data_IF_723133070144
#
_entry.id   IF_723133070144
#
_cell.length_a   1.000
_cell.length_b   1.000
_cell.length_c   1.000
_cell.angle_alpha   90.00
_cell.angle_beta   90.00
_cell.angle_gamma   90.00
#
_symmetry.space_group_name_H-M   'P 1'
#
loop_
_entity.id
_entity.type
_entity.pdbx_description
1 polymer ?
#
# COMPACT_ATOMS: atom_id res chain seq x y z
N UNK A 1 82.17 147.24 -78.46
CA UNK A 1 83.45 147.13 -78.34
C UNK A 1 83.84 147.11 -76.72
N UNK A 2 84.82 146.17 -76.02
CA UNK A 2 86.04 146.44 -76.46
C UNK A 2 86.98 146.00 -77.38
N UNK A 3 87.94 146.27 -77.90
CA UNK A 3 87.80 146.65 -79.61
C UNK A 3 88.32 146.13 -81.12
N UNK A 4 88.32 145.94 -81.77
CA UNK A 4 88.46 145.35 -82.71
C UNK A 4 89.92 145.57 -83.10
N UNK A 5 91.08 144.33 -83.79
CA UNK A 5 91.83 144.36 -84.73
C UNK A 5 91.60 142.40 -85.35
N UNK A 6 91.72 142.49 -86.39
CA UNK A 6 91.81 143.14 -88.03
C UNK A 6 91.59 142.24 -89.29
N UNK A 7 91.33 142.44 -90.44
CA UNK A 7 91.26 141.71 -91.69
C UNK A 7 92.70 140.94 -91.68
N UNK A 8 92.43 139.63 -91.93
CA UNK A 8 93.34 138.81 -92.76
C UNK A 8 93.57 137.16 -91.69
N UNK A 9 92.48 136.54 -91.13
CA UNK A 9 92.47 135.35 -91.27
C UNK A 9 90.84 134.34 -91.23
N UNK A 10 91.43 133.86 -92.49
CA UNK A 10 89.96 132.55 -92.46
C UNK A 10 89.91 132.10 -91.82
N UNK A 11 88.37 131.93 -90.96
CA UNK A 11 88.11 131.08 -89.61
C UNK A 11 88.78 129.64 -89.44
N UNK A 12 89.00 129.17 -89.13
CA UNK A 12 89.57 127.53 -88.95
C UNK A 12 88.65 126.32 -88.06
N UNK A 13 87.16 126.50 -88.93
CA UNK A 13 86.81 125.32 -88.79
C UNK A 13 85.68 124.66 -89.39
N UNK A 14 86.37 124.84 -90.99
CA UNK A 14 85.97 123.92 -91.82
C UNK A 14 87.56 123.03 -92.22
N UNK A 15 87.55 122.09 -91.47
CA UNK A 15 88.58 121.03 -91.81
C UNK A 15 88.76 120.55 -92.88
N UNK A 16 87.24 120.26 -93.81
CA UNK A 16 87.34 119.48 -94.62
C UNK A 16 86.48 119.90 -96.28
N UNK A 17 86.33 121.53 -95.82
CA UNK A 17 85.88 122.25 -97.50
C UNK A 17 84.55 122.06 -96.94
N UNK A 18 83.70 120.80 -96.88
CA UNK A 18 82.58 120.98 -97.00
C UNK A 18 81.38 120.93 -95.70
N UNK A 19 81.78 120.15 -94.64
CA UNK A 19 81.30 119.95 -93.51
C UNK A 19 80.84 121.26 -92.28
N UNK A 20 80.32 121.57 -91.54
CA UNK A 20 80.52 122.16 -89.87
C UNK A 20 79.54 121.65 -89.48
N UNK A 21 80.14 121.30 -88.14
CA UNK A 21 80.11 120.76 -87.00
C UNK A 21 79.56 119.21 -87.07
N UNK A 22 78.74 118.57 -86.05
CA UNK A 22 78.59 117.38 -85.69
C UNK A 22 77.46 116.87 -86.61
N UNK A 23 76.79 118.11 -86.73
CA UNK A 23 75.03 118.16 -87.17
C UNK A 23 74.84 118.19 -89.23
N UNK A 24 75.60 117.07 -89.78
CA UNK A 24 75.33 117.37 -91.09
C UNK A 24 75.16 118.79 -91.95
N UNK A 25 75.42 119.86 -91.57
CA UNK A 25 75.48 120.89 -92.46
C UNK A 25 76.47 121.51 -93.33
N UNK A 26 76.29 122.05 -94.13
CA UNK A 26 77.64 122.20 -95.43
C UNK A 26 78.08 123.41 -94.83
N UNK A 27 79.61 123.72 -95.11
CA UNK A 27 80.30 124.77 -94.82
C UNK A 27 79.79 126.10 -95.38
N UNK A 28 79.09 125.63 -96.77
CA UNK A 28 78.61 126.89 -97.92
C UNK A 28 77.21 127.01 -96.64
N UNK A 29 76.18 126.01 -96.04
CA UNK A 29 74.65 126.59 -95.67
C UNK A 29 75.75 127.63 -94.33
N UNK A 30 77.01 126.60 -93.51
CA UNK A 30 77.23 127.47 -92.57
C UNK A 30 77.70 128.65 -92.62
N UNK A 31 78.16 129.08 -93.98
CA UNK A 31 79.09 130.44 -94.13
C UNK A 31 77.58 131.64 -94.53
N UNK A 32 76.61 130.54 -95.37
CA UNK A 32 75.34 131.41 -95.38
C UNK A 32 74.66 131.99 -94.09
N UNK A 33 74.64 130.71 -93.04
CA UNK A 33 74.55 131.52 -91.97
C UNK A 33 74.92 132.35 -91.04
N UNK A 34 76.19 132.15 -91.28
CA UNK A 34 77.06 133.39 -90.54
C UNK A 34 76.97 134.40 -91.61
N UNK A 35 77.06 134.28 -92.63
CA UNK A 35 76.47 135.60 -93.71
C UNK A 35 75.52 136.41 -93.14
N UNK A 36 74.69 135.22 -93.19
CA UNK A 36 72.81 136.65 -92.41
C UNK A 36 73.08 136.16 -91.25
N UNK A 37 73.76 135.97 -89.97
CA UNK A 37 74.06 136.41 -88.81
C UNK A 37 74.95 137.89 -88.33
N UNK A 38 76.01 137.67 -90.15
CA UNK A 38 76.81 139.07 -89.96
C UNK A 38 76.09 139.89 -90.80
N UNK A 39 75.36 139.65 -91.18
CA UNK A 39 74.23 140.85 -92.40
C UNK A 39 73.19 141.00 -91.42
N UNK A 40 73.09 140.72 -90.09
CA UNK A 40 72.35 141.07 -88.85
C UNK A 40 72.95 142.18 -87.67
N UNK A 41 74.29 142.19 -87.83
CA UNK A 41 75.05 142.82 -87.12
C UNK A 41 75.50 143.76 -88.03
N UNK A 42 75.83 144.02 -89.31
CA UNK A 42 75.87 145.03 -90.07
C UNK A 42 75.44 146.09 -90.40
N UNK A 43 73.58 146.15 -89.62
CA UNK A 43 72.73 147.11 -90.25
C UNK A 43 72.36 147.80 -89.04
N UNK A 44 72.71 149.29 -88.94
CA UNK A 44 72.25 150.24 -88.10
C UNK A 44 70.72 150.30 -88.14
N UNK A 45 69.94 149.37 -87.75
CA UNK A 45 68.86 149.46 -87.32
C UNK A 45 68.63 148.99 -85.72
N UNK A 46 67.88 149.87 -85.52
CA UNK A 46 67.35 149.77 -84.26
C UNK A 46 66.80 147.78 -83.96
N UNK A 47 66.90 147.10 -83.45
CA UNK A 47 65.74 146.20 -82.70
C UNK A 47 64.38 146.99 -82.41
N UNK A 48 63.74 146.74 -83.19
CA UNK A 48 62.48 147.28 -82.89
C UNK A 48 61.54 145.83 -81.62
N UNK A 49 61.37 146.21 -80.62
CA UNK A 49 60.92 145.63 -79.98
C UNK A 49 59.51 144.48 -80.14
N UNK A 50 59.10 145.03 -81.01
CA UNK A 50 57.94 144.54 -82.01
C UNK A 50 58.58 142.99 -82.99
N UNK A 51 59.91 143.13 -83.17
CA UNK A 51 60.39 141.95 -83.50
C UNK A 51 60.66 140.82 -82.67
N UNK A 52 61.24 140.58 -81.51
CA UNK A 52 61.29 140.11 -80.81
C UNK A 52 60.03 139.97 -80.14
N UNK A 53 59.25 140.39 -80.03
CA UNK A 53 57.48 140.24 -79.42
C UNK A 53 57.20 139.32 -80.76
N UNK A 54 57.54 139.59 -81.51
CA UNK A 54 57.05 138.81 -83.12
C UNK A 54 57.24 137.09 -82.54
N UNK A 55 58.77 137.00 -82.97
CA UNK A 55 59.66 136.03 -82.43
C UNK A 55 59.15 134.90 -81.51
N UNK A 56 58.74 135.82 -80.21
CA UNK A 56 58.08 135.48 -78.95
C UNK A 56 56.66 134.75 -79.47
N UNK A 57 56.18 135.48 -80.33
CA UNK A 57 54.94 135.19 -80.40
C UNK A 57 54.43 133.89 -81.34
N UNK A 58 55.66 133.87 -82.27
CA UNK A 58 55.99 132.31 -82.79
C UNK A 58 55.76 131.15 -82.08
N UNK A 59 56.95 131.27 -81.25
CA UNK A 59 57.27 130.30 -80.32
C UNK A 59 56.19 129.93 -79.41
N UNK A 60 55.69 131.01 -78.65
CA UNK A 60 54.40 130.53 -78.12
C UNK A 60 53.47 129.58 -79.24
N UNK A 61 53.20 130.06 -80.51
CA UNK A 61 52.78 129.59 -81.44
C UNK A 61 52.63 128.63 -81.78
N UNK A 62 54.29 127.50 -81.92
CA UNK A 62 54.64 126.79 -81.80
C UNK A 62 54.78 125.73 -80.91
N UNK A 63 54.28 126.34 -79.23
CA UNK A 63 54.74 125.33 -78.17
C UNK A 63 53.06 125.39 -77.59
N UNK A 64 52.49 125.75 -77.80
CA UNK A 64 50.43 126.13 -77.54
C UNK A 64 50.14 124.60 -77.94
N UNK A 65 50.43 123.90 -78.85
CA UNK A 65 50.24 122.75 -79.29
C UNK A 65 50.51 121.95 -78.15
N UNK A 66 52.01 121.71 -78.34
CA UNK A 66 52.84 121.14 -77.34
C UNK A 66 52.15 120.62 -76.47
N UNK A 67 51.44 122.33 -75.38
CA UNK A 67 51.55 122.08 -73.75
C UNK A 67 49.98 121.76 -73.75
N UNK A 68 49.18 121.88 -75.06
CA UNK A 68 47.68 121.31 -74.78
C UNK A 68 47.75 119.75 -75.11
N UNK A 69 48.64 119.10 -75.44
CA UNK A 69 48.94 117.66 -75.80
C UNK A 69 49.42 116.77 -74.21
N UNK A 70 50.40 118.05 -73.84
CA UNK A 70 50.88 117.40 -72.08
C UNK A 70 49.84 117.51 -71.44
N UNK A 71 48.71 118.42 -71.42
CA UNK A 71 47.99 118.68 -70.61
C UNK A 71 46.90 117.73 -70.98
N UNK A 72 46.48 117.25 -72.08
CA UNK A 72 45.71 115.92 -72.52
C UNK A 72 46.07 114.99 -72.22
N UNK A 73 47.27 114.33 -72.31
CA UNK A 73 48.16 113.43 -72.35
C UNK A 73 48.15 113.21 -70.03
N UNK A 74 48.17 114.32 -69.62
CA UNK A 74 48.04 113.77 -68.09
C UNK A 74 46.42 114.46 -67.62
N UNK A 75 45.77 114.36 -68.31
CA UNK A 75 43.94 114.08 -68.30
C UNK A 75 44.14 113.04 -68.56
N UNK A 76 44.55 112.38 -69.90
CA UNK A 76 44.61 110.68 -69.86
C UNK A 76 45.00 109.89 -69.21
N UNK A 77 46.44 110.60 -68.44
CA UNK A 77 46.71 109.52 -67.41
C UNK A 77 46.17 109.70 -66.29
N UNK A 78 45.43 110.69 -65.49
CA UNK A 78 44.81 110.75 -64.53
C UNK A 78 43.72 109.54 -64.82
N UNK A 79 43.28 110.18 -65.76
CA UNK A 79 41.38 108.80 -66.39
C UNK A 79 41.77 107.52 -66.56
N UNK A 80 43.09 107.34 -66.59
CA UNK A 80 43.76 105.73 -66.60
C UNK A 80 44.19 105.17 -65.44
N UNK A 81 44.37 106.27 -64.61
CA UNK A 81 44.82 105.79 -62.94
C UNK A 81 43.81 105.54 -62.14
N UNK A 82 43.04 106.96 -62.76
CA UNK A 82 41.68 106.48 -61.51
C UNK A 82 40.20 105.08 -62.20
N UNK A 83 40.47 104.97 -63.08
CA UNK A 83 39.37 103.97 -63.79
C UNK A 83 40.44 102.71 -63.58
N UNK A 84 41.82 102.42 -63.38
CA UNK A 84 42.22 101.64 -63.17
C UNK A 84 42.62 101.30 -61.65
N UNK A 85 42.15 102.30 -60.65
CA UNK A 85 42.49 102.12 -59.37
C UNK A 85 40.53 101.77 -59.39
N UNK A 86 39.82 102.20 -59.66
CA UNK A 86 38.29 101.96 -59.97
C UNK A 86 38.16 100.27 -59.81
N UNK A 87 38.47 100.04 -61.37
CA UNK A 87 38.81 97.92 -61.54
C UNK A 87 39.57 97.53 -60.43
N UNK A 88 40.48 97.67 -60.08
CA UNK A 88 41.51 97.14 -58.80
C UNK A 88 40.57 97.09 -57.80
N UNK A 89 39.86 98.11 -57.19
CA UNK A 89 39.19 97.78 -56.33
C UNK A 89 38.06 97.17 -56.12
N UNK A 90 37.04 96.72 -57.76
CA UNK A 90 36.06 96.22 -57.87
C UNK A 90 36.41 95.02 -58.38
N UNK A 91 37.74 94.53 -58.29
CA UNK A 91 38.11 92.86 -58.17
C UNK A 91 38.45 92.98 -56.98
N UNK A 92 38.96 93.78 -55.57
CA UNK A 92 39.48 93.20 -55.15
C UNK A 92 38.05 92.73 -54.26
N UNK A 93 37.26 93.77 -54.27
CA UNK A 93 35.81 93.44 -53.80
C UNK A 93 34.99 92.22 -53.50
N UNK A 94 34.93 92.16 -55.31
CA UNK A 94 34.37 91.04 -55.83
C UNK A 94 35.44 89.36 -55.21
N UNK A 95 36.76 89.48 -55.09
CA UNK A 95 37.24 88.49 -54.30
C UNK A 95 36.91 88.26 -52.84
N UNK A 96 37.11 89.75 -52.09
CA UNK A 96 36.15 89.74 -50.68
C UNK A 96 35.28 88.89 -50.80
N UNK A 97 34.26 89.15 -51.43
CA UNK A 97 32.94 88.88 -51.84
C UNK A 97 32.69 86.93 -51.69
N UNK A 98 33.98 86.42 -52.74
CA UNK A 98 33.91 85.42 -53.20
C UNK A 98 34.38 84.47 -51.88
N UNK A 99 35.51 84.91 -51.09
CA UNK A 99 35.99 84.84 -50.08
C UNK A 99 34.97 84.07 -49.07
N UNK A 100 34.20 85.41 -48.58
CA UNK A 100 32.73 85.43 -47.73
C UNK A 100 32.01 84.07 -48.18
N UNK A 101 31.32 84.51 -49.61
CA UNK A 101 30.09 83.39 -50.25
C UNK A 101 30.90 81.83 -49.78
N UNK A 102 32.59 81.55 -49.85
CA UNK A 102 33.24 80.30 -49.72
C UNK A 102 33.39 79.64 -48.05
N UNK A 103 32.99 80.69 -47.09
CA UNK A 103 33.47 80.76 -45.59
C UNK A 103 31.82 80.57 -45.36
N UNK A 104 30.84 81.64 -45.80
CA UNK A 104 29.24 81.05 -45.66
C UNK A 104 28.91 79.54 -45.85
N UNK A 105 29.44 79.33 -46.81
CA UNK A 105 29.11 78.05 -47.63
C UNK A 105 29.76 76.91 -46.90
N UNK A 106 31.45 76.86 -46.21
CA UNK A 106 32.02 76.05 -45.70
C UNK A 106 31.38 75.82 -44.14
N UNK A 107 30.95 76.78 -43.42
CA UNK A 107 30.06 77.31 -42.72
C UNK A 107 28.77 76.27 -42.73
N UNK A 108 27.84 76.15 -43.42
CA UNK A 108 26.53 75.80 -43.58
C UNK A 108 26.65 74.48 -44.13
N UNK A 109 27.53 73.82 -44.54
CA UNK A 109 28.19 72.44 -44.87
C UNK A 109 28.78 72.15 -43.77
N UNK A 110 29.17 72.17 -42.51
CA UNK A 110 29.79 72.08 -41.63
C UNK A 110 28.46 71.85 -40.79
N UNK A 111 27.64 72.72 -40.97
CA UNK A 111 26.83 73.07 -39.50
C UNK A 111 25.42 71.82 -40.32
N UNK A 112 25.46 71.79 -41.17
CA UNK A 112 24.82 70.44 -42.22
C UNK A 112 25.64 69.06 -41.82
N UNK A 113 26.38 68.81 -42.37
CA UNK A 113 27.13 67.95 -41.29
C UNK A 113 26.84 67.25 -39.91
N UNK A 114 27.17 68.30 -39.32
CA UNK A 114 26.77 67.94 -37.73
C UNK A 114 25.07 67.88 -37.45
N UNK A 115 24.59 68.32 -38.04
CA UNK A 115 23.15 68.01 -37.86
C UNK A 115 22.71 66.51 -38.83
N UNK A 116 23.79 66.60 -39.66
CA UNK A 116 23.18 64.60 -40.05
C UNK A 116 23.63 63.49 -38.65
N UNK A 117 25.41 64.18 -38.15
CA UNK A 117 25.50 62.91 -37.18
C UNK A 117 25.25 63.44 -36.01
N UNK A 118 24.01 64.58 -35.65
CA UNK A 118 23.03 64.30 -34.70
C UNK A 118 22.08 63.34 -35.11
N UNK A 119 21.70 63.92 -36.14
CA UNK A 119 20.02 62.63 -36.53
C UNK A 119 20.38 61.57 -36.35
N UNK A 120 22.10 60.89 -36.83
CA UNK A 120 22.18 59.65 -36.70
C UNK A 120 22.32 58.86 -35.69
N UNK A 121 22.73 59.89 -34.81
CA UNK A 121 22.98 59.51 -33.50
C UNK A 121 21.69 58.90 -32.78
N UNK A 122 20.71 60.05 -32.87
CA UNK A 122 19.82 60.38 -32.43
C UNK A 122 18.70 58.84 -33.02
N UNK A 123 18.75 58.58 -34.00
CA UNK A 123 18.05 57.36 -34.96
C UNK A 123 18.59 55.73 -33.99
N UNK A 124 20.16 56.16 -34.21
CA UNK A 124 20.75 54.97 -33.37
C UNK A 124 19.98 54.32 -32.13
N UNK A 125 20.02 55.55 -31.08
CA UNK A 125 19.66 55.77 -29.63
C UNK A 125 18.27 55.13 -29.83
N UNK A 126 17.25 55.50 -30.43
CA UNK A 126 15.95 55.20 -30.64
C UNK A 126 15.76 54.00 -31.11
N UNK A 127 16.46 53.33 -32.23
CA UNK A 127 16.65 51.85 -32.15
C UNK A 127 17.14 51.02 -31.54
N UNK A 128 18.07 51.41 -30.53
CA UNK A 128 18.72 50.87 -29.28
C UNK A 128 17.67 50.73 -28.05
N UNK A 129 16.92 51.66 -28.01
CA UNK A 129 15.80 52.26 -27.20
C UNK A 129 14.65 50.77 -27.46
N UNK A 130 14.34 51.05 -28.78
CA UNK A 130 13.35 49.76 -29.40
C UNK A 130 13.83 48.63 -29.23
N UNK A 131 15.18 48.23 -29.03
CA UNK A 131 15.54 46.82 -28.95
C UNK A 131 15.62 46.30 -27.57
N UNK A 132 15.89 47.27 -26.46
CA UNK A 132 15.90 46.85 -24.95
C UNK A 132 14.10 46.66 -24.83
N UNK A 133 13.57 47.64 -25.37
CA UNK A 133 12.19 47.53 -24.87
C UNK A 133 11.54 46.09 -25.62
N UNK A 134 11.33 45.66 -26.46
CA UNK A 134 11.40 44.49 -26.78
C UNK A 134 11.95 42.62 -26.33
N UNK A 135 12.88 43.04 -25.80
CA UNK A 135 13.87 42.70 -25.18
C UNK A 135 13.12 42.07 -23.61
N UNK A 136 13.02 43.52 -22.52
CA UNK A 136 12.26 43.53 -21.56
C UNK A 136 11.12 42.61 -22.34
N UNK A 137 9.56 42.95 -23.04
CA UNK A 137 8.84 42.55 -23.39
C UNK A 137 8.78 40.88 -23.52
N UNK A 138 10.01 40.52 -23.97
CA UNK A 138 10.12 39.00 -23.87
C UNK A 138 10.24 38.49 -22.76
N UNK A 139 11.60 38.88 -21.81
CA UNK A 139 11.85 38.37 -20.51
C UNK A 139 10.40 38.59 -19.55
N UNK A 140 9.91 39.64 -19.40
CA UNK A 140 8.58 39.75 -18.76
C UNK A 140 6.96 38.36 -18.98
N UNK A 141 7.46 38.03 -20.35
CA UNK A 141 6.36 37.02 -21.40
C UNK A 141 6.70 35.43 -20.90
N UNK A 142 8.25 35.57 -20.62
CA UNK A 142 8.63 34.12 -20.24
C UNK A 142 8.84 33.95 -18.60
N UNK A 143 8.42 35.06 -18.11
CA UNK A 143 8.39 35.34 -16.58
C UNK A 143 7.08 34.42 -16.40
N UNK A 144 5.84 35.74 -17.30
CA UNK A 144 4.24 34.98 -16.77
C UNK A 144 4.78 33.90 -17.15
N UNK A 145 4.69 32.83 -18.30
CA UNK A 145 5.20 31.56 -18.54
C UNK A 145 5.42 30.49 -17.27
N UNK A 146 6.57 31.42 -17.37
CA UNK A 146 7.31 30.22 -15.93
C UNK A 146 6.35 30.43 -14.57
N UNK A 147 5.53 31.18 -14.14
CA UNK A 147 4.66 31.92 -13.52
C UNK A 147 3.26 30.80 -13.62
N UNK A 148 3.38 30.55 -14.83
CA UNK A 148 1.76 29.50 -14.85
C UNK A 148 2.07 28.38 -15.24
N UNK A 149 3.61 27.79 -15.62
CA UNK A 149 4.03 26.84 -15.77
C UNK A 149 3.94 26.22 -13.93
N UNK A 150 4.37 27.07 -13.08
CA UNK A 150 4.92 26.92 -11.85
C UNK A 150 3.32 26.70 -10.98
N UNK A 151 2.36 27.37 -11.59
CA UNK A 151 1.33 27.60 -10.75
C UNK A 151 0.57 26.02 -11.20
N UNK A 152 0.62 25.56 -12.74
CA UNK A 152 0.15 24.11 -12.82
C UNK A 152 0.60 23.19 -12.49
N UNK A 153 2.05 23.54 -12.18
CA UNK A 153 2.40 22.21 -11.44
C UNK A 153 2.29 21.61 -9.64
N UNK A 154 1.77 23.34 -9.26
CA UNK A 154 1.44 22.84 -7.68
C UNK A 154 0.29 22.43 -8.11
N UNK A 155 -0.63 22.69 -9.18
CA UNK A 155 -2.07 21.98 -9.01
C UNK A 155 -2.12 21.17 -9.12
N UNK A 156 -1.25 20.09 -10.56
CA UNK A 156 -0.90 18.55 -10.58
C UNK A 156 -0.61 17.56 -8.88
N UNK A 157 0.55 18.55 -8.31
CA UNK A 157 1.01 18.06 -7.21
C UNK A 157 -0.18 18.22 -5.82
N UNK A 158 -0.70 19.29 -5.40
CA UNK A 158 -2.37 19.45 -4.96
C UNK A 158 -3.22 18.14 -5.57
N UNK A 159 -3.31 17.99 -6.38
CA UNK A 159 -4.28 17.43 -6.89
C UNK A 159 -3.61 15.18 -6.79
N UNK A 160 -2.21 14.85 -7.17
CA UNK A 160 -1.94 13.97 -6.43
C UNK A 160 -1.89 14.27 -4.94
N UNK A 161 -1.64 15.21 -4.06
CA UNK A 161 -1.71 14.93 -3.19
C UNK A 161 -3.06 14.69 -2.36
N UNK A 162 -4.46 15.03 -2.95
CA UNK A 162 -5.69 14.56 -2.80
C UNK A 162 -5.98 13.40 -2.81
N UNK A 163 -5.53 12.82 -4.49
CA UNK A 163 -5.67 11.52 -4.53
C UNK A 163 -5.20 10.57 -3.63
N UNK A 164 -3.96 10.54 -3.40
CA UNK A 164 -3.62 9.89 -1.94
C UNK A 164 -4.00 9.58 -0.71
N UNK A 165 -4.65 11.07 -0.29
CA UNK A 165 -5.14 11.20 0.97
C UNK A 165 -6.70 10.52 0.64
N UNK A 166 -7.27 10.50 -0.53
CA UNK A 166 -8.45 9.82 -0.79
C UNK A 166 -8.01 8.02 -0.48
N UNK A 167 -7.18 7.93 -1.13
CA UNK A 167 -7.06 6.29 -0.95
C UNK A 167 -6.27 5.95 -0.08
N UNK A 168 -4.97 6.67 1.28
CA UNK A 168 -5.14 6.79 2.24
C UNK A 168 -6.58 6.41 2.66
N UNK A 169 -7.74 7.45 3.22
CA UNK A 169 -8.67 6.94 3.25
C UNK A 169 -9.70 5.82 3.54
N UNK A 170 -9.99 5.31 1.96
CA UNK A 170 -10.37 4.30 1.23
C UNK A 170 -9.60 2.81 1.83
N UNK A 171 -8.61 2.89 2.38
CA UNK A 171 -7.04 1.52 3.32
C UNK A 171 -7.66 1.60 4.28
N UNK A 172 -7.62 3.27 5.09
CA UNK A 172 -8.07 2.84 6.27
C UNK A 172 -9.64 2.82 6.45
N UNK A 173 -10.48 2.48 5.56
CA UNK A 173 -12.08 2.04 5.85
C UNK A 173 -12.14 0.91 5.56
N UNK A 174 -11.18 0.03 4.89
CA UNK A 174 -11.03 -1.18 4.25
C UNK A 174 -10.12 -2.03 5.46
N UNK A 175 -9.40 -1.39 6.75
CA UNK A 175 -8.72 -1.81 7.20
C UNK A 175 -9.66 -2.10 8.85
N UNK A 176 -10.38 -1.45 8.86
CA UNK A 176 -11.19 -0.76 9.73
C UNK A 176 -12.55 -2.11 9.77
N UNK A 177 -13.19 -2.63 8.41
CA UNK A 177 -14.08 -3.27 7.94
C UNK A 177 -13.19 -5.04 8.17
N UNK A 178 -11.56 -5.13 8.06
CA UNK A 178 -11.26 -6.28 8.09
C UNK A 178 -10.71 -6.50 9.63
N UNK A 179 -10.27 -5.54 10.46
CA UNK A 179 -10.89 -5.57 11.78
C UNK A 179 -11.78 -6.03 12.55
N UNK A 180 -13.34 -5.32 12.10
CA UNK A 180 -14.79 -5.63 12.54
C UNK A 180 -14.84 -7.20 12.35
N UNK A 181 -14.58 -7.74 10.95
CA UNK A 181 -15.16 -9.33 10.57
C UNK A 181 -13.67 -10.08 10.84
N UNK A 182 -12.56 -9.51 11.63
CA UNK A 182 -11.83 -10.32 12.66
C UNK A 182 -12.28 -10.19 14.15
N UNK A 183 -12.74 -9.82 13.97
CA UNK A 183 -13.39 -9.35 15.91
C UNK A 183 -14.95 -10.41 15.12
N UNK A 184 -16.12 -10.43 14.92
CA UNK A 184 -16.69 -11.15 14.58
C UNK A 184 -15.92 -13.02 14.56
N UNK A 185 -15.12 -13.07 13.72
CA UNK A 185 -14.89 -14.31 13.60
C UNK A 185 -14.10 -15.05 14.94
N UNK A 186 -13.62 -14.36 15.72
CA UNK A 186 -13.34 -14.53 17.00
C UNK A 186 -14.15 -14.59 17.90
N UNK A 187 -15.08 -14.05 17.83
CA UNK A 187 -16.60 -13.78 18.82
C UNK A 187 -17.24 -15.51 18.48
N UNK A 188 -17.43 -15.33 16.91
CA UNK A 188 -17.98 -16.87 16.65
C UNK A 188 -16.87 -18.12 17.16
N UNK A 189 -15.50 -18.22 17.17
CA UNK A 189 -14.55 -19.27 17.80
C UNK A 189 -14.99 -19.57 19.03
N UNK A 190 -15.01 -17.84 19.82
CA UNK A 190 -15.26 -17.92 21.37
C UNK A 190 -16.44 -18.90 21.78
N UNK A 191 -17.83 -18.66 20.99
CA UNK A 191 -19.11 -18.77 20.87
C UNK A 191 -18.95 -20.62 20.95
N UNK A 192 -18.46 -20.71 19.65
CA UNK A 192 -18.43 -22.74 18.82
C UNK A 192 -17.33 -23.16 20.21
N UNK A 193 -16.62 -22.79 20.50
CA UNK A 193 -15.60 -23.23 21.84
C UNK A 193 -16.06 -23.75 23.15
N UNK A 194 -17.29 -22.67 23.90
CA UNK A 194 -17.97 -22.84 24.65
C UNK A 194 -18.95 -23.50 24.36
N UNK A 195 -19.85 -23.96 22.93
CA UNK A 195 -20.56 -24.85 22.86
C UNK A 195 -19.94 -26.41 23.20
N UNK A 196 -18.76 -26.52 22.07
CA UNK A 196 -17.99 -27.53 21.93
C UNK A 196 -17.57 -27.71 23.59
N UNK A 197 -17.19 -27.41 24.23
CA UNK A 197 -16.74 -27.42 25.53
C UNK A 197 -18.45 -28.13 26.59
N UNK A 198 -19.25 -27.44 26.46
CA UNK A 198 -20.87 -27.61 26.79
C UNK A 198 -21.18 -29.48 26.76
N UNK A 199 -20.66 -29.43 25.19
CA UNK A 199 -21.40 -30.65 24.51
C UNK A 199 -19.80 -31.61 24.86
N UNK A 200 -19.27 -31.46 24.96
CA UNK A 200 -18.67 -32.09 26.01
C UNK A 200 -18.55 -32.57 27.33
N UNK A 201 -18.95 -32.08 28.29
CA UNK A 201 -19.20 -31.97 29.27
C UNK A 201 -20.45 -32.67 29.51
N UNK A 202 -21.73 -33.06 28.75
CA UNK A 202 -22.64 -33.36 28.28
C UNK A 202 -22.51 -34.40 28.27
N UNK A 203 -21.59 -35.11 27.02
CA UNK A 203 -21.03 -36.60 26.82
C UNK A 203 -20.31 -37.52 27.80
N UNK A 204 -19.84 -36.41 29.06
CA UNK A 204 -18.50 -37.02 29.87
C UNK A 204 -19.97 -37.54 30.88
N UNK A 205 -21.04 -36.97 31.15
CA UNK A 205 -22.46 -36.57 31.65
C UNK A 205 -22.97 -38.01 31.78
N UNK A 206 -23.41 -38.40 30.45
CA UNK A 206 -23.62 -39.32 29.36
C UNK A 206 -23.34 -40.79 29.74
N UNK A 207 -21.64 -40.47 29.89
CA UNK A 207 -20.89 -41.98 29.95
C UNK A 207 -20.98 -42.09 31.44
N UNK A 208 -21.03 -41.09 32.17
CA UNK A 208 -21.01 -41.27 33.70
C UNK A 208 -22.41 -42.19 34.36
N UNK A 209 -23.33 -41.70 33.76
CA UNK A 209 -24.55 -42.57 33.84
C UNK A 209 -24.47 -43.62 33.36
N UNK A 210 -24.11 -43.90 32.06
CA UNK A 210 -24.34 -45.26 31.43
C UNK A 210 -23.40 -46.45 31.85
N UNK A 211 -21.93 -45.75 32.59
CA UNK A 211 -21.09 -45.99 33.73
C UNK A 211 -21.42 -46.91 34.65
N UNK A 212 -22.62 -45.77 35.37
CA UNK A 212 -23.27 -45.95 36.45
C UNK A 212 -24.47 -47.11 36.07
N UNK A 213 -25.15 -47.21 35.60
CA UNK A 213 -26.31 -48.41 35.08
C UNK A 213 -25.60 -49.37 34.73
N UNK A 214 -24.62 -49.67 34.20
CA UNK A 214 -23.65 -50.71 33.62
C UNK A 214 -23.54 -51.38 35.32
N UNK A 215 -22.32 -50.45 36.47
CA UNK A 215 -22.50 -51.53 37.60
C UNK A 215 -23.68 -51.46 38.40
N UNK A 216 -24.49 -50.91 38.15
CA UNK A 216 -26.35 -51.30 38.88
C UNK A 216 -26.60 -52.56 38.03
N UNK A 217 -26.71 -52.81 37.10
CA UNK A 217 -26.76 -53.96 36.33
C UNK A 217 -25.96 -55.32 36.65
N UNK A 218 -24.86 -54.96 36.62
CA UNK A 218 -23.64 -55.99 37.38
C UNK A 218 -24.04 -56.34 38.62
N UNK A 219 -24.42 -55.31 39.29
CA UNK A 219 -24.62 -55.65 41.17
C UNK A 219 -26.16 -56.25 41.29
N UNK A 220 -26.84 -56.28 40.13
CA UNK A 220 -28.59 -57.00 40.09
C UNK A 220 -27.83 -58.72 39.85
N UNK A 221 -27.12 -58.38 38.64
CA UNK A 221 -26.43 -59.88 38.52
C UNK A 221 -26.29 -60.65 39.17
N UNK A 222 -25.10 -60.12 40.21
CA UNK A 222 -24.40 -60.94 41.33
C UNK A 222 -24.94 -61.38 42.07
N UNK A 223 -26.27 -60.50 42.32
CA UNK A 223 -27.38 -60.62 43.39
C UNK A 223 -28.72 -61.41 43.17
N UNK A 224 -28.51 -61.40 42.21
CA UNK A 224 -29.56 -62.69 41.27
C UNK A 224 -28.86 -64.19 41.25
N UNK A 225 -27.38 -64.01 41.07
CA UNK A 225 -26.65 -65.05 41.19
C UNK A 225 -26.47 -65.97 42.69
N UNK A 226 -26.63 -65.14 43.88
CA UNK A 226 -26.62 -65.27 45.09
C UNK A 226 -27.63 -65.27 45.52
N UNK A 227 -28.99 -64.83 44.86
CA UNK A 227 -30.37 -65.71 45.37
C UNK A 227 -30.42 -66.76 44.46
N UNK A 228 -30.02 -67.50 43.56
CA UNK A 228 -29.92 -68.65 42.49
C UNK A 228 -29.31 -69.76 43.73
N UNK A 229 -27.76 -69.38 43.77
CA UNK A 229 -27.20 -69.92 44.84
C UNK A 229 -27.56 -70.68 46.23
N UNK A 230 -28.47 -69.76 47.03
CA UNK A 230 -28.71 -69.53 48.28
C UNK A 230 -30.33 -70.92 48.00
N UNK A 231 -31.33 -70.51 46.90
CA UNK A 231 -32.34 -71.48 46.52
C UNK A 231 -31.65 -72.80 46.12
N UNK A 232 -30.87 -72.99 44.99
CA UNK A 232 -30.32 -74.31 44.99
C UNK A 232 -29.78 -74.95 46.15
N UNK A 233 -29.07 -74.11 47.21
CA UNK A 233 -28.32 -75.11 48.30
C UNK A 233 -29.98 -75.13 49.48
N UNK A 234 -31.22 -74.38 49.15
CA UNK A 234 -32.29 -74.37 49.52
C UNK A 234 -33.06 -75.84 49.24
N UNK A 235 -32.96 -76.30 47.93
CA UNK A 235 -33.37 -77.56 47.12
C UNK A 235 -32.42 -78.45 47.48
N UNK A 236 -31.29 -78.35 48.12
CA UNK A 236 -30.36 -79.49 48.08
C UNK A 236 -30.59 -80.46 48.99
N UNK A 237 -30.71 -79.36 50.30
CA UNK A 237 -31.11 -79.15 51.70
C UNK A 237 -32.34 -80.07 51.79
N UNK A 238 -33.34 -79.31 51.22
CA UNK A 238 -34.90 -80.22 51.30
C UNK A 238 -34.89 -81.59 50.73
N UNK A 239 -34.18 -81.86 49.62
CA UNK A 239 -34.10 -83.05 49.05
C UNK A 239 -33.23 -84.14 49.77
N UNK A 240 -31.74 -83.86 50.52
CA UNK A 240 -31.65 -84.38 51.50
C UNK A 240 -32.47 -84.49 52.90
N UNK A 241 -33.29 -83.68 53.06
CA UNK A 241 -34.59 -83.86 54.49
C UNK A 241 -35.60 -84.97 53.93
N UNK A 242 -36.19 -84.62 52.96
CA UNK A 242 -36.73 -85.63 51.89
C UNK A 242 -36.54 -87.10 52.43
N UNK A 243 -35.14 -87.42 51.72
CA UNK A 243 -34.31 -88.36 51.70
C UNK A 243 -34.31 -89.07 53.21
N UNK A 244 -33.97 -88.42 54.06
CA UNK A 244 -33.89 -88.76 55.16
C UNK A 244 -35.26 -88.93 55.80
N UNK A 245 -36.17 -88.30 55.64
CA UNK A 245 -37.31 -89.16 56.29
C UNK A 245 -38.33 -89.99 55.66
N UNK A 246 -37.91 -90.40 54.03
CA UNK A 246 -38.12 -92.05 53.99
C UNK A 246 -37.75 -92.63 54.25
N UNK A 247 -36.43 -93.00 54.55
CA UNK A 247 -35.13 -93.54 55.20
C UNK A 247 -35.76 -93.60 56.46
N UNK A 248 -36.03 -92.99 57.58
CA UNK A 248 -36.66 -93.06 58.68
C UNK A 248 -37.92 -93.67 58.42
N UNK A 249 -38.74 -93.29 57.47
CA UNK A 249 -39.86 -94.21 57.24
C UNK A 249 -40.17 -95.63 56.74
N UNK A 250 -38.80 -95.92 55.77
CA UNK A 250 -38.69 -97.06 55.68
C UNK A 250 -38.12 -98.12 56.83
N UNK A 251 -37.39 -97.61 57.98
CA UNK A 251 -36.66 -97.73 58.93
C UNK A 251 -37.84 -98.23 60.11
N UNK A 252 -38.86 -97.79 60.47
CA UNK A 252 -40.17 -97.51 61.08
C UNK A 252 -40.97 -98.93 60.37
N UNK A 253 -40.98 -98.90 59.20
CA UNK A 253 -41.67 -99.36 58.80
C UNK A 253 -41.29 -101.02 58.51
N UNK A 254 -39.96 -101.50 58.55
CA UNK A 254 -38.95 -102.70 58.82
C UNK A 254 -39.30 -102.99 60.48
N UNK A 255 -39.54 -102.04 61.48
CA UNK A 255 -39.82 -102.13 62.83
C UNK A 255 -40.59 -102.47 62.95
N UNK A 256 -41.67 -101.94 62.46
CA UNK A 256 -43.62 -102.45 62.46
C UNK A 256 -43.70 -103.75 62.11
N UNK A 257 -43.03 -104.50 60.81
CA UNK A 257 -42.98 -105.97 60.38
C UNK A 257 -42.38 -106.49 60.96
N UNK A 258 -40.87 -106.24 61.46
CA UNK A 258 -40.10 -107.23 63.02
C UNK A 258 -40.95 -107.40 63.96
N UNK A 259 -41.86 -106.31 64.59
CA UNK A 259 -42.68 -106.41 65.42
C UNK A 259 -44.14 -106.84 65.66
N UNK A 260 -44.36 -107.15 64.03
CA UNK A 260 -45.42 -108.30 63.99
C UNK A 260 -45.80 -109.21 64.06
N UNK A 261 -44.17 -109.40 63.28
CA UNK A 261 -43.42 -110.95 63.03
C UNK A 261 -43.34 -111.45 64.28
N UNK A 262 -42.72 -110.69 65.39
CA UNK A 262 -42.62 -111.38 66.95
C UNK A 262 -44.13 -111.44 67.37
N UNK A 263 -44.92 -111.34 67.35
CA UNK A 263 -46.40 -111.17 67.80
C UNK A 263 -46.73 -112.55 67.13
N UNK A 264 -46.55 -112.34 66.01
CA UNK A 264 -47.43 -113.37 65.35
C UNK A 264 -46.64 -115.05 65.94
N UNK A 265 -45.10 -114.78 66.00
CA UNK A 265 -44.29 -115.77 67.02
C UNK A 265 -44.61 -116.31 67.78
N UNK A 266 -44.95 -115.24 69.08
CA UNK A 266 -45.76 -115.49 70.61
C UNK A 266 -47.01 -116.08 70.11
N UNK A 267 -47.62 -115.72 69.41
CA UNK A 267 -49.46 -116.05 69.34
C UNK A 267 -48.79 -117.56 69.15
N UNK A 268 -48.08 -118.08 68.32
CA UNK A 268 -47.90 -119.58 67.60
C UNK A 268 -47.59 -120.19 68.58
N UNK A 269 -46.80 -120.03 69.52
CA UNK A 269 -45.85 -120.32 70.60
C UNK A 269 -47.26 -120.17 71.52
N UNK A 270 -48.20 -119.58 72.05
CA UNK A 270 -49.16 -119.64 72.94
C UNK A 270 -49.73 -120.76 71.93
N UNK A 271 -50.62 -120.92 70.90
CA UNK A 271 -51.24 -121.71 70.86
C UNK A 271 -50.81 -122.91 70.68
N UNK A 272 -49.57 -123.16 70.59
CA UNK A 272 -49.02 -124.63 71.01
C UNK A 272 -48.60 -125.09 72.01
N UNK A 273 -48.65 -123.91 72.90
CA UNK A 273 -48.81 -124.74 74.35
C UNK A 273 -50.03 -125.08 74.84
N UNK A 274 -50.73 -124.52 74.27
CA UNK A 274 -52.33 -124.57 74.27
C UNK A 274 -52.86 -125.91 73.83
N UNK A 275 -52.43 -126.46 72.94
CA UNK A 275 -52.44 -127.65 71.92
C UNK A 275 -51.72 -128.66 73.04
N UNK A 276 -50.51 -128.51 73.18
CA UNK A 276 -50.22 -129.30 74.45
C UNK A 276 -50.57 -129.55 75.60
N UNK A 277 -51.25 -128.31 76.15
CA UNK A 277 -52.06 -128.15 77.59
C UNK A 277 -53.14 -129.25 76.82
N UNK A 278 -53.78 -128.97 76.33
CA UNK A 278 -55.29 -129.76 75.82
C UNK A 278 -55.06 -131.08 75.77
N UNK A 279 -53.78 -131.94 75.32
CA UNK A 279 -53.64 -133.34 74.60
C UNK A 279 -52.87 -133.98 76.23
N UNK A 280 -52.29 -133.37 76.79
CA UNK A 280 -52.06 -133.42 78.01
C UNK A 280 -53.49 -133.85 79.00
N UNK A 281 -54.57 -132.69 79.09
CA UNK A 281 -55.78 -132.90 80.03
C UNK A 281 -56.88 -134.20 78.89
N UNK A 282 -56.31 -134.20 77.83
CA UNK A 282 -57.01 -135.16 76.88
C UNK A 282 -56.86 -136.58 77.36
N UNK A 283 -55.31 -136.93 77.78
CA UNK A 283 -54.77 -138.18 77.74
C UNK A 283 -55.17 -138.58 79.12
N UNK A 284 -54.55 -137.76 80.70
CA UNK A 284 -55.29 -137.70 81.82
C UNK A 284 -56.57 -138.14 81.97
N UNK A 285 -57.96 -137.62 81.64
CA UNK A 285 -59.00 -138.00 81.28
C UNK A 285 -59.22 -139.50 80.39
N UNK A 286 -58.52 -139.71 79.56
CA UNK A 286 -58.02 -140.91 79.16
C UNK A 286 -58.05 -142.02 80.06
N UNK A 287 -56.87 -142.11 80.85
CA UNK A 287 -56.83 -142.68 81.93
C UNK A 287 -57.48 -142.76 83.17
N UNK A 288 -58.46 -141.81 83.54
CA UNK A 288 -59.57 -141.77 84.64
C UNK A 288 -60.60 -142.13 83.88
N UNK A 289 -60.78 -142.42 82.94
CA UNK A 289 -62.13 -142.92 82.58
C UNK A 289 -61.80 -144.56 82.58
N UNK A 290 -60.56 -144.75 81.95
CA UNK A 290 -60.64 -146.30 82.22
C UNK A 290 -60.05 -146.89 83.88
N UNK A 291 -59.73 -146.20 84.31
CA UNK A 291 -59.57 -146.71 86.07
C UNK A 291 -61.14 -146.38 86.37
N UNK A 292 -61.77 -145.46 86.19
CA UNK A 292 -63.27 -145.69 86.68
C UNK A 292 -64.18 -146.95 86.15
N UNK A 293 -64.18 -147.35 84.66
CA UNK A 293 -64.35 -148.70 84.16
C UNK A 293 -63.96 -150.00 84.76
N UNK A 294 -62.41 -149.72 85.20
CA UNK A 294 -61.72 -150.68 85.57
C UNK A 294 -62.42 -151.33 87.35
N UNK A 295 -62.98 -149.95 88.04
CA UNK A 295 -63.89 -149.94 89.03
C UNK A 295 -65.13 -151.08 89.30
N UNK A 296 -65.68 -150.26 88.07
CA UNK A 296 -67.30 -151.09 87.57
C UNK A 296 -67.41 -152.45 88.09
N UNK A 297 -66.35 -152.67 86.65
CA UNK A 297 -65.72 -154.28 86.43
C UNK A 297 -65.16 -155.15 88.07
N UNK A 298 -65.23 -154.56 88.68
CA UNK A 298 -64.26 -155.05 90.38
C UNK A 298 -66.00 -155.23 91.12
N UNK A 299 -66.38 -154.15 91.24
CA UNK A 299 -67.59 -154.17 91.82
C UNK A 299 -68.65 -155.33 91.28
N UNK A 300 -69.04 -155.04 90.14
CA UNK A 300 -69.73 -156.06 89.65
C UNK A 300 -69.36 -157.42 89.46
N UNK A 301 -68.23 -157.93 89.84
CA UNK A 301 -67.61 -159.35 89.81
C UNK A 301 -67.61 -159.86 91.85
N UNK A 302 -67.36 -158.97 92.92
CA UNK A 302 -67.76 -158.84 94.14
C UNK A 302 -69.75 -159.03 94.02
N UNK A 303 -70.50 -158.02 93.71
CA UNK A 303 -71.38 -158.35 94.00
C UNK A 303 -72.16 -159.98 93.47
N UNK A 304 -71.74 -159.78 92.07
CA UNK A 304 -72.19 -161.41 91.82
C UNK A 304 -71.34 -163.03 92.65
N UNK A 305 -70.31 -162.91 93.36
CA UNK A 305 -69.49 -163.59 94.28
C UNK A 305 -70.68 -163.53 96.09
N UNK A 306 -70.90 -162.32 96.51
CA UNK A 306 -71.68 -162.42 97.30
C UNK A 306 -73.15 -163.06 97.21
N UNK A 307 -73.60 -162.76 96.04
CA UNK A 307 -75.03 -163.33 95.63
C UNK A 307 -74.86 -164.72 95.81
N UNK A 308 -73.89 -165.04 95.13
CA UNK A 308 -73.10 -166.76 94.98
C UNK A 308 -73.19 -167.46 96.31
N UNK A 309 -72.41 -166.39 97.83
CA UNK A 309 -72.45 -166.93 98.89
C UNK A 309 -73.51 -167.20 99.76
N UNK A 310 -74.65 -166.26 99.44
CA UNK A 310 -75.63 -165.79 100.27
C UNK A 310 -77.01 -167.37 99.50
N UNK A 311 -76.27 -168.21 98.77
CA UNK A 311 -77.40 -169.42 97.77
C UNK A 311 -76.88 -170.41 99.15
N UNK A 312 -75.67 -171.13 99.11
CA UNK A 312 -75.42 -171.91 100.08
C UNK A 312 -75.19 -171.70 101.92
N UNK A 313 -75.90 -171.11 102.18
CA UNK A 313 -76.21 -171.44 103.85
C UNK A 313 -77.36 -171.92 104.21
N UNK A 314 -77.08 -172.88 105.09
CA UNK A 314 -78.30 -174.20 105.00
C UNK A 314 -79.21 -173.72 106.94
N UNK A 315 -78.76 -172.71 107.30
CA UNK A 315 -79.78 -171.85 107.83
C UNK A 315 -79.87 -170.56 107.92
N UNK A 316 -81.60 -170.37 107.07
CA UNK A 316 -81.97 -168.98 106.54
C UNK A 316 -83.14 -169.13 107.36
N UNK A 317 -83.52 -167.53 108.13
CA UNK A 317 -84.81 -167.17 108.55
C UNK A 317 -86.01 -167.00 107.11
N UNK A 318 -87.01 -167.19 107.37
CA UNK A 318 -87.87 -167.24 106.00
C UNK A 318 -88.38 -165.84 105.32
N UNK A 319 -88.24 -164.72 106.56
CA UNK A 319 -88.02 -163.84 105.67
C UNK A 319 -86.81 -162.90 104.58
N UNK A 320 -85.50 -163.54 104.75
CA UNK A 320 -85.01 -163.50 103.47
C UNK A 320 -84.98 -164.29 102.29
N UNK A 321 -85.65 -165.25 102.14
CA UNK A 321 -86.75 -165.54 100.87
C UNK A 321 -87.45 -164.57 100.11
N UNK A 322 -87.68 -163.65 100.74
CA UNK A 322 -88.55 -162.90 99.63
C UNK A 322 -88.13 -161.50 98.86
N UNK A 323 -86.72 -161.57 99.77
CA UNK A 323 -86.31 -160.20 98.75
C UNK A 323 -84.83 -160.51 98.11
N UNK A 324 -84.94 -162.36 97.76
CA UNK A 324 -84.00 -162.45 96.76
C UNK A 324 -84.76 -162.46 95.19
N UNK A 325 -85.87 -162.70 95.35
CA UNK A 325 -86.80 -162.83 94.07
C UNK A 325 -87.13 -161.23 93.16
N UNK A 326 -86.45 -160.92 93.22
CA UNK A 326 -86.85 -158.97 92.80
C UNK A 326 -85.90 -158.59 91.44
N UNK A 327 -85.55 -158.31 90.08
CA UNK A 327 -84.42 -157.79 89.42
C UNK A 327 -84.49 -156.72 89.62
N UNK A 328 -83.17 -155.97 89.11
CA UNK A 328 -82.99 -155.14 89.29
C UNK A 328 -82.97 -153.27 88.56
N UNK A 329 -83.13 -152.63 88.71
CA UNK A 329 -83.05 -151.31 87.96
C UNK A 329 -82.23 -149.97 88.88
N UNK A 330 -81.33 -150.40 87.31
CA UNK A 330 -80.10 -149.60 87.17
C UNK A 330 -80.61 -148.47 86.80
N UNK A 331 -80.35 -146.69 87.13
CA UNK A 331 -80.33 -145.51 86.40
C UNK A 331 -79.00 -144.88 86.77
N UNK A 332 -78.40 -144.24 85.91
CA UNK A 332 -77.09 -143.67 85.59
C UNK A 332 -77.99 -142.48 85.01
N UNK A 333 -77.50 -141.54 85.30
CA UNK A 333 -77.56 -139.71 84.73
C UNK A 333 -76.37 -138.93 85.24
#
# INVERSE_FOLDING_TARGET
MPPAVGRGSRARFCQDGKTWGRRNLTCRDAEAVLADAESLRESDTELDDTAVTALAGQVDRVLEPARGLVETLTTLRHQLEATTAAALAERDAALAEADEHRLQRGRAEAAAAHDRDEAEAAVAAAKAAEQVKTAALRERDEELAARRAAVQEQQRAEGQLAAVRDELARVADRADASAALAGERAAAIATLTAELAAARAATDEERGRTEAAAARVEAAERRADAVQERLDAARADHAKAVAAQEERARVDAERLRAGYDQRLAEAQAAHEQTVRSMHETTTNLGAELRAAVSRGDAAERELSRVLTLLRDTPELPETLKQLLDQPPVLDLT
#
